data_IF_358128961752
#
_entry.id   IF_358128961752
#
_cell.length_a   1.000
_cell.length_b   1.000
_cell.length_c   1.000
_cell.angle_alpha   90.00
_cell.angle_beta   90.00
_cell.angle_gamma   90.00
#
_symmetry.space_group_name_H-M   'P 1'
#
loop_
_entity.id
_entity.type
_entity.pdbx_description
1 polymer ?
#
# COMPACT_ATOMS: atom_id res chain seq x y z
N UNK A 1 11.82 -4.91 41.16
CA UNK A 1 12.22 -6.33 41.96
C UNK A 1 12.99 -6.97 40.89
N UNK A 2 14.09 -6.94 40.42
CA UNK A 2 14.76 -8.01 39.76
C UNK A 2 16.44 -8.01 40.18
N UNK A 3 16.93 -9.57 40.10
CA UNK A 3 18.09 -9.99 41.21
C UNK A 3 19.22 -9.73 40.35
N UNK A 4 20.56 -8.97 41.12
CA UNK A 4 21.73 -9.47 40.17
C UNK A 4 22.32 -10.41 40.90
N UNK A 5 22.76 -11.42 39.85
CA UNK A 5 23.54 -12.61 40.64
C UNK A 5 25.08 -12.45 39.75
N UNK A 6 26.07 -11.85 40.49
CA UNK A 6 27.60 -11.89 40.53
C UNK A 6 27.80 -13.46 40.18
N UNK A 7 28.90 -13.51 39.01
CA UNK A 7 30.04 -14.59 39.16
C UNK A 7 31.35 -14.10 39.40
N UNK A 8 32.42 -14.31 40.41
CA UNK A 8 33.83 -13.93 40.70
C UNK A 8 34.54 -14.53 39.22
N UNK A 9 35.35 -13.69 38.58
CA UNK A 9 36.39 -13.92 38.23
C UNK A 9 37.84 -13.84 39.14
N UNK A 10 38.59 -15.14 38.98
CA UNK A 10 39.76 -15.38 39.43
C UNK A 10 40.45 -14.09 38.77
N UNK A 11 41.80 -13.72 40.02
CA UNK A 11 42.89 -12.80 38.63
C UNK A 11 43.96 -13.76 38.72
N UNK A 12 44.50 -13.87 37.65
CA UNK A 12 45.33 -14.38 37.22
C UNK A 12 46.04 -13.13 36.53
N UNK A 13 47.70 -13.15 37.11
CA UNK A 13 48.33 -11.57 36.84
C UNK A 13 49.42 -12.02 36.09
N UNK A 14 49.11 -11.29 34.29
CA UNK A 14 49.78 -11.21 33.14
C UNK A 14 50.75 -10.02 33.39
N UNK A 15 52.02 -10.07 33.51
CA UNK A 15 53.24 -8.98 33.34
C UNK A 15 53.14 -8.54 31.74
N UNK A 16 52.75 -7.33 31.28
CA UNK A 16 53.00 -7.04 30.07
C UNK A 16 54.32 -6.81 29.75
N UNK A 17 54.95 -7.15 28.32
CA UNK A 17 55.88 -6.86 27.80
C UNK A 17 55.68 -5.34 26.77
N UNK A 18 56.68 -4.29 26.63
CA UNK A 18 56.08 -3.02 25.71
C UNK A 18 55.69 -3.50 24.15
N UNK A 19 54.56 -2.98 23.73
CA UNK A 19 54.11 -2.67 22.89
C UNK A 19 54.40 -2.00 21.26
N UNK A 20 55.44 -2.12 21.07
CA UNK A 20 56.27 -1.80 19.57
C UNK A 20 56.02 -2.49 17.90
N UNK A 21 55.01 -4.30 18.52
CA UNK A 21 54.18 -4.69 17.28
C UNK A 21 53.03 -3.97 16.99
N UNK A 22 52.21 -3.63 18.01
CA UNK A 22 51.10 -3.24 18.21
C UNK A 22 50.74 -1.56 17.38
N UNK A 23 51.56 -1.16 17.62
CA UNK A 23 51.72 0.70 16.92
C UNK A 23 52.04 0.27 15.22
N UNK A 24 52.62 -0.99 14.87
CA UNK A 24 52.88 -0.51 13.66
C UNK A 24 51.71 -1.59 12.68
N UNK A 25 50.99 -2.37 13.89
CA UNK A 25 49.93 -2.84 13.18
C UNK A 25 48.19 -1.87 12.62
N UNK A 26 48.39 -0.87 13.80
CA UNK A 26 47.39 0.05 13.52
C UNK A 26 47.59 1.08 12.23
N UNK A 27 49.00 1.13 12.04
CA UNK A 27 49.54 2.35 11.15
C UNK A 27 49.42 1.39 9.63
N UNK A 28 49.25 0.27 10.10
CA UNK A 28 49.23 -0.70 8.85
C UNK A 28 47.70 -0.65 7.84
N UNK A 29 46.96 -0.94 9.13
CA UNK A 29 45.63 -0.87 8.82
C UNK A 29 44.95 0.47 8.75
N UNK A 30 45.35 1.33 9.12
CA UNK A 30 44.91 3.27 8.02
C UNK A 30 45.38 3.02 6.71
N UNK A 31 46.58 2.12 6.31
CA UNK A 31 46.92 2.45 4.95
C UNK A 31 46.13 1.90 4.42
N UNK A 32 45.26 0.68 4.57
CA UNK A 32 44.26 -0.09 3.67
C UNK A 32 43.31 0.41 3.29
N UNK A 33 42.49 1.50 4.55
CA UNK A 33 41.40 2.26 4.12
C UNK A 33 41.30 3.48 3.46
N UNK A 34 42.50 4.09 3.21
CA UNK A 34 43.16 5.24 2.16
C UNK A 34 43.05 4.77 0.68
N UNK A 35 43.32 3.54 0.22
CA UNK A 35 43.14 3.10 -1.32
C UNK A 35 41.90 2.30 -1.69
N UNK A 36 40.81 2.37 -1.42
CA UNK A 36 39.11 2.68 -1.33
C UNK A 36 38.71 3.26 -2.03
N UNK A 37 39.61 4.29 -2.62
CA UNK A 37 39.30 5.64 -3.20
C UNK A 37 39.76 6.07 -4.47
N UNK A 38 39.60 5.30 -5.54
CA UNK A 38 39.49 5.58 -6.88
C UNK A 38 39.37 4.30 -7.76
N UNK A 39 37.67 3.86 -7.79
CA UNK A 39 36.99 3.43 -8.70
C UNK A 39 35.59 4.35 -9.34
N UNK A 40 36.17 5.29 -9.74
CA UNK A 40 34.67 5.87 -10.02
C UNK A 40 33.43 5.27 -11.30
N UNK A 41 33.11 4.17 -10.31
CA UNK A 41 31.56 3.60 -10.58
C UNK A 41 30.81 4.82 -10.87
N UNK A 42 30.41 5.60 -12.21
CA UNK A 42 28.91 6.14 -12.30
C UNK A 42 27.78 4.88 -12.12
N UNK A 43 27.35 5.54 -11.03
CA UNK A 43 26.44 4.75 -10.67
C UNK A 43 25.19 5.41 -11.30
N UNK A 44 25.03 4.68 -12.22
CA UNK A 44 23.40 4.65 -13.14
C UNK A 44 22.73 4.35 -12.04
N UNK A 45 21.86 4.98 -11.08
CA UNK A 45 20.90 4.68 -10.29
C UNK A 45 19.59 4.59 -11.44
N UNK A 46 18.96 3.28 -10.89
CA UNK A 46 17.63 3.57 -11.95
C UNK A 46 17.55 2.24 -12.77
N UNK A 47 17.69 0.94 -12.49
CA UNK A 47 16.76 0.21 -13.20
C UNK A 47 15.79 0.16 -12.30
N UNK A 48 14.60 0.88 -12.88
CA UNK A 48 13.48 0.89 -12.89
C UNK A 48 12.97 -0.83 -13.29
N UNK A 49 13.01 -1.79 -12.03
CA UNK A 49 12.74 -3.48 -12.55
C UNK A 49 10.75 -2.74 -12.95
N UNK A 50 10.67 -3.10 -14.20
CA UNK A 50 9.05 -3.38 -14.17
C UNK A 50 8.35 -4.08 -13.50
N UNK A 51 7.36 -4.11 -12.77
CA UNK A 51 6.76 -4.82 -12.28
C UNK A 51 5.91 -6.33 -13.15
N UNK A 52 5.89 -5.87 -14.13
CA UNK A 52 4.75 -6.51 -15.61
C UNK A 52 5.27 -5.71 -16.41
N UNK A 53 6.21 -6.49 -17.35
CA UNK A 53 6.40 -6.78 -18.91
C UNK A 53 5.84 -7.68 -19.84
N UNK A 54 5.22 -7.49 -21.23
CA UNK A 54 4.28 -8.13 -21.77
C UNK A 54 5.37 -8.84 -22.58
N UNK A 55 5.21 -9.76 -22.98
CA UNK A 55 6.07 -10.68 -23.55
C UNK A 55 6.09 -11.14 -24.98
N UNK A 56 4.37 -10.16 -25.78
CA UNK A 56 4.57 -9.62 -27.03
C UNK A 56 5.23 -7.95 -27.19
N UNK A 57 5.78 -7.83 -28.69
CA UNK A 57 5.46 -7.20 -28.90
C UNK A 57 7.15 -6.37 -29.11
N UNK A 58 7.73 -5.36 -29.87
CA UNK A 58 9.12 -4.70 -30.19
C UNK A 58 9.31 -3.53 -30.33
N UNK A 59 10.53 -3.65 -30.13
CA UNK A 59 11.22 -2.12 -29.86
C UNK A 59 11.04 -1.38 -28.05
N UNK A 60 11.20 0.20 -28.44
CA UNK A 60 10.87 1.03 -26.82
C UNK A 60 9.83 1.02 -26.90
N UNK A 61 9.72 0.53 -25.03
CA UNK A 61 8.35 0.13 -24.57
C UNK A 61 7.48 1.01 -23.98
N UNK A 62 6.39 1.30 -24.29
CA UNK A 62 5.12 2.07 -23.96
C UNK A 62 5.58 1.65 -21.80
N UNK A 63 6.12 3.16 -21.16
CA UNK A 63 6.12 2.57 -19.96
C UNK A 63 5.02 3.35 -18.96
N UNK A 64 4.40 2.63 -18.22
CA UNK A 64 3.07 2.83 -17.75
C UNK A 64 3.46 2.45 -15.73
N UNK A 65 3.27 3.59 -14.96
CA UNK A 65 3.47 3.66 -13.66
C UNK A 65 1.51 3.37 -13.14
N UNK A 66 1.23 2.67 -12.76
CA UNK A 66 -0.28 2.50 -12.17
C UNK A 66 -0.86 1.81 -11.11
N UNK A 67 -1.55 2.01 -10.74
CA UNK A 67 -2.28 1.63 -9.57
C UNK A 67 -2.20 -0.02 -9.61
N UNK A 68 -2.07 -0.27 -8.31
CA UNK A 68 -2.20 -1.89 -8.19
C UNK A 68 -2.69 -2.63 -8.53
N UNK A 69 -4.56 -2.26 -8.65
CA UNK A 69 -5.55 -2.88 -8.97
C UNK A 69 -5.92 -3.07 -10.15
N UNK A 70 -4.54 -2.25 -10.99
CA UNK A 70 -4.74 -2.17 -12.12
C UNK A 70 -4.55 -3.89 -12.98
N UNK A 71 -3.37 -4.88 -12.05
CA UNK A 71 -3.08 -6.12 -12.24
C UNK A 71 -3.93 -7.00 -13.08
N UNK A 72 -5.00 -6.72 -12.42
CA UNK A 72 -6.17 -7.89 -13.17
C UNK A 72 -6.20 -7.60 -14.54
N UNK A 73 -5.87 -6.68 -15.09
CA UNK A 73 -6.32 -6.03 -16.74
C UNK A 73 -4.83 -6.73 -17.16
N UNK A 74 -3.43 -7.07 -17.07
CA UNK A 74 -2.54 -7.78 -17.66
C UNK A 74 -2.76 -8.69 -18.80
N UNK A 75 -3.82 -9.47 -18.45
CA UNK A 75 -4.00 -10.62 -20.04
C UNK A 75 -4.35 -9.68 -21.29
N UNK A 76 -5.41 -8.39 -20.87
CA UNK A 76 -5.97 -7.29 -21.94
C UNK A 76 -4.35 -6.88 -22.21
N UNK A 77 -3.67 -6.13 -21.90
CA UNK A 77 -2.44 -5.52 -21.48
C UNK A 77 -1.59 -6.70 -22.65
N UNK A 78 -1.31 -7.60 -22.63
CA UNK A 78 -0.90 -8.90 -23.16
C UNK A 78 -1.21 -9.51 -24.42
N UNK A 79 -2.66 -9.24 -25.12
CA UNK A 79 -3.68 -9.36 -26.25
C UNK A 79 -3.09 -8.10 -26.72
N UNK A 80 -3.41 -7.13 -26.85
CA UNK A 80 -3.02 -5.39 -27.17
C UNK A 80 -1.88 -5.67 -27.61
N UNK A 81 -0.92 -5.86 -26.81
CA UNK A 81 0.48 -5.99 -27.16
C UNK A 81 0.86 -7.19 -28.82
N UNK A 82 -0.14 -8.21 -28.51
CA UNK A 82 0.20 -9.50 -29.50
C UNK A 82 -0.34 -8.52 -30.93
N UNK A 83 -1.30 -7.98 -30.61
CA UNK A 83 -2.26 -7.40 -31.99
C UNK A 83 -1.13 -6.57 -32.40
N UNK A 84 -0.74 -5.33 -31.64
CA UNK A 84 -0.69 -3.99 -32.21
C UNK A 84 0.81 -4.08 -32.10
N UNK A 85 1.83 -5.43 -31.93
CA UNK A 85 3.80 -5.23 -31.90
C UNK A 85 4.12 -4.76 -30.91
N UNK A 86 3.43 -3.50 -30.29
CA UNK A 86 4.16 -2.56 -29.03
C UNK A 86 3.88 -3.69 -28.00
N UNK A 87 5.40 -3.06 -27.02
CA UNK A 87 5.93 -3.14 -26.11
C UNK A 87 5.76 -2.53 -25.00
N UNK A 88 4.81 -2.92 -23.64
CA UNK A 88 4.15 -2.43 -22.92
C UNK A 88 5.18 -2.84 -21.52
N UNK A 89 5.26 -2.25 -20.45
CA UNK A 89 6.18 -1.79 -19.30
C UNK A 89 5.00 -1.20 -18.19
N UNK A 90 4.55 -1.92 -17.04
CA UNK A 90 4.36 -1.41 -15.94
C UNK A 90 5.02 -1.61 -14.76
N UNK A 91 4.85 -0.79 -14.29
CA UNK A 91 4.99 -0.40 -12.70
C UNK A 91 4.17 0.08 -11.79
N UNK A 92 3.74 -1.04 -10.66
CA UNK A 92 2.81 -0.74 -9.65
C UNK A 92 2.81 -0.11 -8.45
N UNK A 93 2.41 1.00 -8.78
CA UNK A 93 2.31 1.72 -7.62
C UNK A 93 1.34 2.50 -6.23
N UNK A 94 1.43 2.78 -5.27
CA UNK A 94 0.05 3.50 -4.64
C UNK A 94 -0.63 4.82 -5.33
N UNK A 95 -1.52 4.99 -5.82
CA UNK A 95 -1.74 6.15 -5.99
C UNK A 95 -2.30 7.83 -5.50
N UNK A 96 -1.53 7.43 -4.05
CA UNK A 96 -1.30 8.72 -4.12
C UNK A 96 0.27 8.79 -3.83
N UNK A 97 0.86 8.17 -4.12
CA UNK A 97 2.35 7.59 -4.85
C UNK A 97 2.42 8.42 -5.99
N UNK A 98 1.83 8.24 -6.82
CA UNK A 98 1.60 8.60 -8.55
C UNK A 98 1.55 9.99 -8.27
N UNK A 99 0.28 10.32 -7.60
CA UNK A 99 0.24 11.99 -7.63
C UNK A 99 1.06 12.96 -6.57
N UNK A 100 2.00 11.94 -6.12
CA UNK A 100 3.30 12.91 -5.19
C UNK A 100 4.03 13.27 -6.32
N UNK A 101 4.51 12.09 -7.21
CA UNK A 101 5.39 12.00 -8.73
C UNK A 101 4.81 13.17 -9.63
N UNK A 102 3.91 13.30 -9.83
CA UNK A 102 2.86 14.05 -10.05
C UNK A 102 3.18 15.58 -10.11
N UNK A 103 3.21 15.56 -8.59
CA UNK A 103 3.22 16.74 -7.97
C UNK A 103 4.57 17.20 -7.49
N UNK A 104 5.78 16.57 -7.67
CA UNK A 104 7.10 16.99 -8.46
C UNK A 104 7.72 17.97 -9.88
N UNK A 105 6.87 17.29 -10.40
CA UNK A 105 7.10 17.98 -11.91
C UNK A 105 8.09 17.44 -12.74
N UNK A 106 7.92 15.89 -12.32
CA UNK A 106 9.37 15.22 -12.72
C UNK A 106 8.12 13.88 -12.97
N UNK A 107 8.49 13.20 -14.54
CA UNK A 107 7.50 11.79 -14.10
C UNK A 107 8.69 11.08 -15.52
N UNK A 108 8.70 9.99 -14.81
CA UNK A 108 9.94 9.12 -15.85
C UNK A 108 9.12 7.94 -16.64
N UNK A 109 7.83 8.20 -16.69
CA UNK A 109 6.74 7.65 -17.40
C UNK A 109 6.01 7.93 -18.89
N UNK A 110 5.76 7.16 -19.96
CA UNK A 110 4.75 7.72 -20.83
C UNK A 110 3.60 7.96 -20.76
N UNK A 111 3.43 7.47 -19.43
CA UNK A 111 2.00 7.03 -18.96
C UNK A 111 1.66 7.09 -17.45
N UNK A 112 0.76 7.58 -16.54
CA UNK A 112 -0.01 7.44 -15.48
C UNK A 112 -1.17 7.13 -15.43
N UNK A 113 -1.49 5.74 -14.36
CA UNK A 113 -2.91 5.28 -14.38
C UNK A 113 -2.95 5.04 -12.91
N UNK A 114 -3.28 6.29 -12.19
CA UNK A 114 -3.91 5.78 -10.90
C UNK A 114 -5.29 5.47 -10.82
N UNK A 115 -5.95 4.65 -9.60
CA UNK A 115 -7.10 4.49 -9.23
C UNK A 115 -8.30 5.08 -9.51
N UNK A 116 -7.95 6.45 -9.78
CA UNK A 116 -9.09 7.56 -9.54
C UNK A 116 -8.73 9.53 -10.32
N UNK A 117 -9.12 9.44 -11.31
CA UNK A 117 -8.93 10.79 -11.58
C UNK A 117 -8.74 12.10 -10.77
N UNK A 118 -9.37 11.89 -8.95
CA UNK A 118 -8.63 12.55 -7.83
C UNK A 118 -7.42 12.74 -8.06
N UNK A 119 -6.80 11.81 -8.16
CA UNK A 119 -5.23 12.05 -7.78
C UNK A 119 -4.19 12.49 -8.91
N UNK A 120 -5.31 12.86 -10.21
CA UNK A 120 -4.65 13.61 -11.60
C UNK A 120 -4.97 14.92 -11.01
N UNK A 121 -5.78 15.25 -11.22
CA UNK A 121 -5.98 16.44 -10.30
C UNK A 121 -5.70 17.39 -9.44
N UNK A 122 -5.57 16.08 -8.51
CA UNK A 122 -4.51 16.99 -7.38
C UNK A 122 -2.85 16.62 -7.50
N UNK A 123 -2.59 16.18 -8.50
CA UNK A 123 -1.74 16.03 -8.58
C UNK A 123 -0.56 16.61 -9.94
N UNK A 124 -1.28 17.30 -10.71
CA UNK A 124 -1.00 17.59 -11.66
C UNK A 124 -1.01 19.11 -11.57
N UNK A 125 0.51 19.50 -10.60
CA UNK A 125 0.25 21.32 -10.40
C UNK A 125 1.53 21.54 -11.76
N UNK A 126 1.69 20.70 -12.37
CA UNK A 126 2.63 21.85 -13.19
C UNK A 126 2.08 21.09 -14.62
N UNK A 127 0.88 20.33 -15.20
CA UNK A 127 0.30 21.01 -16.47
C UNK A 127 0.86 19.96 -17.10
N UNK A 128 1.79 18.50 -16.70
CA UNK A 128 2.30 17.54 -17.20
C UNK A 128 1.41 16.75 -18.25
N UNK A 129 0.17 16.34 -18.05
CA UNK A 129 -0.68 15.83 -18.48
C UNK A 129 -1.67 16.25 -19.57
N UNK A 130 -1.77 15.68 -20.91
CA UNK A 130 -1.78 15.94 -21.88
C UNK A 130 -3.09 15.74 -22.69
N UNK A 131 -3.46 14.52 -22.17
CA UNK A 131 -4.58 13.63 -22.52
C UNK A 131 -5.08 12.49 -21.25
N UNK A 132 -6.28 12.84 -20.73
CA UNK A 132 -6.46 12.16 -19.42
C UNK A 132 -7.89 11.38 -20.09
N UNK A 133 -8.38 10.28 -19.84
CA UNK A 133 -9.33 9.18 -20.12
C UNK A 133 -9.62 8.14 -19.02
N UNK A 134 -11.18 8.32 -18.52
CA UNK A 134 -11.51 7.43 -17.81
C UNK A 134 -11.72 5.40 -18.49
N UNK A 135 -10.84 4.79 -17.55
CA UNK A 135 -10.97 3.82 -18.20
C UNK A 135 -11.49 2.95 -17.58
N UNK A 136 -11.97 2.64 -16.56
CA UNK A 136 -13.15 1.93 -15.63
C UNK A 136 -13.64 2.32 -14.56
N UNK A 137 -14.89 2.06 -13.92
CA UNK A 137 -14.77 2.40 -12.32
C UNK A 137 -15.51 1.21 -11.74
N UNK A 138 -15.01 1.10 -10.25
CA UNK A 138 -15.60 0.18 -9.83
C UNK A 138 -15.43 1.18 -8.12
N UNK A 139 -16.47 0.63 -7.48
CA UNK A 139 -16.86 0.81 -6.37
C UNK A 139 -15.98 0.79 -4.99
N UNK A 140 -15.90 0.85 -3.74
CA UNK A 140 -15.26 0.38 -2.75
C UNK A 140 -16.41 -0.41 -1.98
N UNK A 141 -16.18 -1.39 -1.83
CA UNK A 141 -17.24 -2.12 -0.64
C UNK A 141 -16.88 -2.40 0.58
N UNK A 142 -17.87 -2.96 1.73
CA UNK A 142 -17.04 -3.12 3.05
C UNK A 142 -17.94 -5.11 2.47
N UNK A 143 -16.50 -5.93 2.63
CA UNK A 143 -17.14 -7.25 2.29
C UNK A 143 -16.73 -8.23 3.36
N UNK A 144 -17.73 -8.81 3.62
CA UNK A 144 -17.83 -10.13 4.98
C UNK A 144 -18.17 -11.60 4.34
N UNK A 145 -17.25 -12.12 4.92
CA UNK A 145 -17.63 -14.04 4.49
C UNK A 145 -18.71 -13.58 5.23
N UNK A 146 -19.69 -14.69 4.14
CA UNK A 146 -20.97 -15.14 4.72
C UNK A 146 -21.66 -16.05 5.78
N UNK A 147 -20.39 -16.50 6.86
CA UNK A 147 -20.59 -17.11 8.00
C UNK A 147 -20.46 -16.40 9.34
N UNK A 148 -19.30 -15.21 8.93
CA UNK A 148 -19.91 -13.74 9.69
C UNK A 148 -21.22 -13.13 9.71
N UNK A 149 -21.37 -13.22 8.31
CA UNK A 149 -22.24 -12.37 8.36
C UNK A 149 -23.85 -12.87 8.83
N UNK A 150 -23.64 -14.13 8.41
CA UNK A 150 -24.90 -14.45 9.16
C UNK A 150 -24.61 -14.64 11.02
N UNK A 151 -23.58 -15.01 11.08
CA UNK A 151 -23.61 -14.49 13.20
C UNK A 151 -23.99 -13.31 13.81
N UNK A 152 -23.53 -12.43 12.61
CA UNK A 152 -23.67 -11.11 12.86
C UNK A 152 -25.48 -10.50 12.66
N UNK A 153 -26.61 -11.55 11.53
CA UNK A 153 -27.79 -11.02 11.50
C UNK A 153 -27.52 -10.26 10.16
N UNK A 154 -26.84 -10.33 9.54
CA UNK A 154 -25.92 -9.20 7.95
C UNK A 154 -26.99 -9.56 6.89
N UNK A 155 -27.03 -10.83 6.86
CA UNK A 155 -27.47 -11.66 5.45
C UNK A 155 -29.42 -11.27 5.64
N UNK A 156 -29.86 -11.40 4.50
CA UNK A 156 -31.13 -11.04 3.71
C UNK A 156 -31.06 -9.62 4.08
N UNK A 157 -30.75 -8.71 4.50
CA UNK A 157 -30.66 -7.44 4.76
C UNK A 157 -30.73 -6.81 3.50
N UNK A 158 -30.94 -5.32 3.47
CA UNK A 158 -30.63 -4.40 2.69
C UNK A 158 -30.28 -3.01 2.97
N UNK A 159 -30.50 -3.00 4.83
CA UNK A 159 -31.12 -1.59 5.21
C UNK A 159 -29.56 -1.57 6.23
N UNK A 160 -28.65 -2.53 6.14
CA UNK A 160 -27.53 -2.25 7.07
C UNK A 160 -26.44 -0.87 7.33
N UNK A 161 -26.52 -0.10 8.21
CA UNK A 161 -26.27 0.96 8.33
C UNK A 161 -24.49 1.04 8.99
N UNK A 162 -23.41 1.91 8.60
CA UNK A 162 -22.46 2.31 9.75
C UNK A 162 -22.58 1.53 11.05
N UNK A 163 -23.62 2.27 11.22
CA UNK A 163 -23.62 2.05 13.21
C UNK A 163 -23.59 0.83 13.50
N UNK A 164 -24.30 0.09 12.66
CA UNK A 164 -24.24 -1.80 13.45
C UNK A 164 -22.97 -2.11 13.14
N UNK A 165 -22.38 -1.74 12.06
CA UNK A 165 -20.85 -2.20 11.66
C UNK A 165 -19.76 -1.92 13.22
N UNK A 166 -19.79 -0.35 13.34
CA UNK A 166 -19.48 0.03 14.55
C UNK A 166 -19.46 -0.88 15.98
N UNK A 167 -21.07 -1.00 15.83
CA UNK A 167 -21.64 -1.81 17.16
C UNK A 167 -20.69 -3.15 17.35
N UNK A 168 -20.91 -3.75 15.90
CA UNK A 168 -20.41 -5.32 16.15
C UNK A 168 -18.87 -4.99 16.42
N UNK A 169 -18.06 -4.17 16.12
CA UNK A 169 -16.91 -3.81 16.13
C UNK A 169 -16.30 -4.02 17.70
N UNK A 170 -17.14 -2.62 18.31
CA UNK A 170 -16.99 -2.08 19.80
C UNK A 170 -17.51 -3.37 20.51
N UNK A 171 -18.14 -4.53 20.40
CA UNK A 171 -18.37 -5.95 21.05
C UNK A 171 -17.36 -7.09 20.95
N UNK A 172 -16.47 -6.81 20.00
CA UNK A 172 -15.30 -7.56 19.67
C UNK A 172 -16.02 -8.50 18.73
N UNK A 173 -16.75 -8.20 17.87
CA UNK A 173 -17.52 -9.61 16.91
C UNK A 173 -17.27 -9.14 15.50
N UNK A 174 -16.79 -8.23 15.02
CA UNK A 174 -15.85 -7.87 13.59
C UNK A 174 -14.83 -6.99 13.84
N UNK A 175 -13.79 -7.99 13.02
CA UNK A 175 -12.47 -7.37 12.66
C UNK A 175 -12.59 -6.91 11.32
N UNK A 176 -11.31 -6.51 10.41
CA UNK A 176 -11.58 -5.92 9.09
C UNK A 176 -10.63 -5.68 8.68
N UNK A 177 -9.86 -5.93 7.39
CA UNK A 177 -8.78 -5.64 7.03
C UNK A 177 -8.95 -4.54 6.09
N UNK A 178 -8.01 -3.61 5.63
CA UNK A 178 -8.17 -2.48 5.14
C UNK A 178 -6.92 -1.72 4.34
N UNK A 179 -6.73 -1.04 3.69
CA UNK A 179 -5.69 -0.73 2.63
C UNK A 179 -5.76 0.79 3.29
N UNK A 180 -4.31 1.10 3.54
CA UNK A 180 -3.78 2.82 4.63
C UNK A 180 -4.76 3.92 3.59
N UNK A 181 -5.40 4.81 3.93
CA UNK A 181 -5.78 5.77 3.56
C UNK A 181 -4.73 7.26 2.87
N UNK A 182 -3.44 6.70 3.62
CA UNK A 182 -2.25 7.75 3.15
C UNK A 182 -1.58 6.97 2.40
N UNK A 183 -1.74 6.12 1.42
CA UNK A 183 -0.70 5.19 0.37
C UNK A 183 -1.78 4.57 -0.50
N UNK A 184 -3.08 4.55 -0.43
CA UNK A 184 -4.06 3.65 -1.25
C UNK A 184 -4.97 4.42 -1.60
N UNK A 185 -5.61 4.14 -3.01
CA UNK A 185 -6.69 4.93 -3.19
C UNK A 185 -7.96 4.32 -2.92
N UNK A 186 -8.02 2.58 -2.32
CA UNK A 186 -9.15 2.49 -1.96
C UNK A 186 -8.88 2.74 -0.50
N UNK A 187 -8.14 2.65 0.40
CA UNK A 187 -8.29 3.18 1.66
C UNK A 187 -8.37 5.05 1.89
N UNK A 188 -8.15 5.75 1.22
CA UNK A 188 -8.31 7.06 0.85
C UNK A 188 -9.91 7.36 0.59
N UNK A 189 -10.44 6.87 -0.40
CA UNK A 189 -11.74 6.09 -1.04
C UNK A 189 -12.89 5.93 0.09
N UNK A 190 -12.58 5.02 1.14
CA UNK A 190 -13.33 4.37 2.17
C UNK A 190 -13.19 5.66 3.31
N UNK A 191 -12.14 5.97 3.73
CA UNK A 191 -12.06 6.46 4.72
C UNK A 191 -13.01 8.11 4.54
N UNK A 192 -13.15 8.33 3.49
CA UNK A 192 -14.03 9.43 3.06
C UNK A 192 -14.98 9.27 2.52
N UNK A 193 -15.11 7.77 2.32
CA UNK A 193 -16.79 7.46 2.24
C UNK A 193 -17.55 7.22 3.95
N UNK A 194 -16.79 6.60 4.63
CA UNK A 194 -17.24 6.41 6.21
C UNK A 194 -17.10 8.14 6.82
N UNK A 195 -16.70 8.82 6.73
CA UNK A 195 -16.16 10.11 7.08
C UNK A 195 -17.83 10.67 6.48
N UNK A 196 -17.96 11.13 5.00
CA UNK A 196 -18.93 11.20 4.84
C UNK A 196 -20.05 10.54 5.29
N UNK A 197 -20.82 9.32 5.92
CA UNK A 197 -21.88 8.61 5.82
C UNK A 197 -21.95 8.77 7.78
N UNK A 198 -20.78 8.96 8.11
CA UNK A 198 -20.96 9.11 9.78
C UNK A 198 -20.95 10.55 10.22
N UNK A 199 -21.23 11.47 9.03
CA UNK A 199 -21.45 13.00 9.13
C UNK A 199 -22.79 12.92 9.77
N UNK A 200 -23.09 14.28 10.04
CA UNK A 200 -24.65 14.66 10.39
C UNK A 200 -25.72 14.87 9.26
N UNK A 201 -24.88 15.02 8.20
CA UNK A 201 -25.81 15.51 6.92
C UNK A 201 -25.24 14.53 5.54
N UNK A 202 -24.92 13.15 5.37
CA UNK A 202 -24.17 12.64 4.17
C UNK A 202 -24.81 12.83 2.74
N UNK A 203 -25.78 13.24 2.84
CA UNK A 203 -26.61 13.92 1.32
C UNK A 203 -26.25 15.32 0.99
N UNK A 204 -25.59 15.88 1.95
CA UNK A 204 -25.18 17.43 1.75
C UNK A 204 -23.79 17.59 1.17
N UNK A 205 -23.43 16.50 1.37
CA UNK A 205 -21.44 15.94 1.31
C UNK A 205 -20.93 16.58 2.07
N UNK A 206 -19.52 16.33 2.68
CA UNK A 206 -18.94 16.74 3.52
C UNK A 206 -17.96 18.02 3.04
N UNK A 207 -18.25 18.43 4.71
CA UNK A 207 -17.21 19.88 4.51
C UNK A 207 -16.56 19.95 5.57
N UNK A 208 -15.36 20.78 5.91
CA UNK A 208 -14.36 21.12 6.37
C UNK A 208 -14.87 21.32 7.81
N UNK A 209 -15.81 21.85 8.08
CA UNK A 209 -16.80 22.18 9.63
C UNK A 209 -16.91 20.98 9.99
N UNK A 210 -17.34 19.86 9.25
CA UNK A 210 -17.60 18.64 9.77
C UNK A 210 -16.43 17.75 10.32
N UNK A 211 -15.01 17.83 9.60
CA UNK A 211 -13.90 17.21 10.54
C UNK A 211 -13.55 17.72 12.12
N UNK A 212 -14.22 19.14 12.19
CA UNK A 212 -13.84 19.16 13.57
C UNK A 212 -15.10 18.83 15.16
N UNK A 213 -15.87 18.13 14.11
CA UNK A 213 -16.94 17.82 14.97
C UNK A 213 -16.68 15.93 15.76
N UNK A 214 -17.00 16.76 17.33
CA UNK A 214 -16.22 15.53 18.60
C UNK A 214 -16.88 13.95 17.82
N UNK A 215 -18.25 14.16 17.73
CA UNK A 215 -18.89 12.46 17.27
C UNK A 215 -18.70 12.26 16.27
N UNK A 216 -18.58 12.97 14.93
CA UNK A 216 -17.49 12.14 13.86
C UNK A 216 -16.29 11.35 14.18
N UNK A 217 -15.46 12.13 15.17
CA UNK A 217 -14.34 11.90 15.01
C UNK A 217 -14.28 11.04 16.61
N UNK A 218 -14.75 10.71 17.32
CA UNK A 218 -15.40 9.18 17.81
C UNK A 218 -15.69 7.93 16.93
N UNK A 219 -17.01 8.27 16.51
CA UNK A 219 -17.71 6.95 15.45
C UNK A 219 -16.38 6.85 14.51
N UNK A 220 -15.38 7.59 13.96
CA UNK A 220 -14.62 7.05 13.09
C UNK A 220 -13.90 6.02 13.40
N UNK A 221 -13.19 6.58 14.80
CA UNK A 221 -12.21 6.18 15.51
C UNK A 221 -12.56 4.83 16.15
N UNK A 222 -13.61 4.47 16.48
CA UNK A 222 -14.36 3.54 16.81
C UNK A 222 -14.71 2.28 15.58
N UNK A 223 -14.66 2.68 14.49
CA UNK A 223 -14.73 2.04 13.68
C UNK A 223 -13.35 1.49 12.99
N UNK A 224 -12.37 2.37 12.80
CA UNK A 224 -11.03 2.30 12.46
C UNK A 224 -10.81 1.37 13.39
N UNK A 225 -11.00 1.46 14.78
CA UNK A 225 -10.40 0.42 16.12
C UNK A 225 -10.68 -0.61 15.58
N UNK A 226 -11.75 -1.13 14.45
CA UNK A 226 -11.81 -2.70 14.01
C UNK A 226 -10.51 -3.37 12.82
N UNK A 227 -9.80 -1.96 12.64
CA UNK A 227 -8.85 -2.37 11.64
C UNK A 227 -7.75 -3.47 11.99
N UNK A 228 -7.68 -4.57 11.99
CA UNK A 228 -6.94 -5.64 12.34
C UNK A 228 -5.69 -5.71 10.97
N UNK A 229 -5.38 -5.35 10.20
CA UNK A 229 -4.83 -5.53 9.39
C UNK A 229 -4.68 -4.21 7.98
N UNK A 230 -3.56 -4.21 7.71
CA UNK A 230 -3.17 -2.75 6.64
C UNK A 230 -2.48 -2.78 5.79
N UNK A 231 -2.56 -3.04 4.02
CA UNK A 231 -1.28 -2.24 3.52
C UNK A 231 -1.69 -1.57 2.74
N UNK A 232 -0.50 -1.02 2.13
CA UNK A 232 -0.69 0.37 1.35
C UNK A 232 -0.75 0.05 -0.34
N UNK A 233 -1.17 -1.21 -0.60
CA UNK A 233 -1.83 -1.90 -1.55
C UNK A 233 -2.67 -2.52 -1.77
N UNK A 234 -4.15 -2.46 -2.45
CA UNK A 234 -5.15 -2.67 -2.91
C UNK A 234 -5.24 -4.44 -3.12
N UNK A 235 -3.84 -5.05 -3.77
CA UNK A 235 -3.92 -6.04 -4.09
C UNK A 235 -3.21 -6.77 -3.30
N UNK A 236 -1.69 -6.43 -2.84
CA UNK A 236 -0.90 -7.11 -1.54
C UNK A 236 -2.02 -7.10 -0.16
N UNK A 237 -3.15 -5.91 0.16
CA UNK A 237 -4.30 -7.05 0.63
C UNK A 237 -4.96 -8.09 1.04
N UNK A 238 -5.47 -8.13 -0.65
CA UNK A 238 -6.02 -9.26 -1.39
C UNK A 238 -4.93 -10.90 -0.85
N UNK A 239 -3.74 -10.42 -1.37
CA UNK A 239 -2.94 -11.60 -0.68
C UNK A 239 -2.98 -11.85 0.60
N UNK A 240 -3.04 -10.95 1.82
CA UNK A 240 -2.90 -10.88 2.87
C UNK A 240 -4.18 -11.57 3.74
N UNK A 241 -5.42 -10.91 2.70
CA UNK A 241 -6.36 -11.50 3.51
C UNK A 241 -6.41 -13.11 3.00
N UNK A 242 -6.09 -13.09 1.68
CA UNK A 242 -6.01 -15.01 1.32
C UNK A 242 -5.27 -15.67 2.23
N UNK A 243 -4.18 -15.31 2.53
CA UNK A 243 -2.79 -16.06 3.23
C UNK A 243 -3.77 -16.58 4.69
N UNK A 244 -4.22 -15.37 5.47
CA UNK A 244 -4.82 -15.37 6.84
C UNK A 244 -6.32 -15.69 6.89
N UNK A 245 -6.50 -15.80 8.03
CA UNK A 245 -7.92 -16.39 8.40
C UNK A 245 -8.12 -14.77 9.11
N UNK A 246 -8.86 -14.38 7.87
CA UNK A 246 -9.73 -13.00 8.08
C UNK A 246 -11.10 -13.37 7.65
N UNK A 247 -12.11 -12.33 8.06
CA UNK A 247 -13.62 -12.57 7.94
C UNK A 247 -13.62 -11.30 6.96
N UNK A 248 -13.55 -10.32 7.26
CA UNK A 248 -13.58 -8.45 6.69
C UNK A 248 -13.03 -8.28 6.08
N UNK A 249 -13.22 -7.65 5.09
CA UNK A 249 -12.20 -6.55 3.83
C UNK A 249 -12.57 -5.19 3.58
N UNK A 250 -12.40 -4.02 3.35
CA UNK A 250 -12.45 -3.24 2.78
C UNK A 250 -11.69 -2.73 1.48
N UNK A 251 -12.56 -2.72 0.52
CA UNK A 251 -11.55 -2.78 -0.94
C UNK A 251 -12.75 -2.88 -2.13
N UNK A 252 -11.90 -2.67 -3.38
CA UNK A 252 -12.89 -2.48 -4.39
C UNK A 252 -13.43 -3.76 -4.82
N UNK A 253 -15.06 -3.36 -5.23
CA UNK A 253 -15.86 -4.57 -5.39
C UNK A 253 -14.95 -5.65 -6.34
N UNK A 254 -14.79 -5.45 -7.18
CA UNK A 254 -13.84 -6.60 -8.69
C UNK A 254 -12.79 -7.26 -7.70
N UNK A 255 -11.86 -6.70 -6.75
CA UNK A 255 -11.41 -7.26 -5.82
C UNK A 255 -12.01 -8.21 -4.89
N UNK A 256 -12.76 -7.76 -4.16
CA UNK A 256 -13.83 -8.68 -3.11
C UNK A 256 -14.30 -9.58 -4.29
N UNK A 257 -14.66 -9.92 -5.48
CA UNK A 257 -15.42 -10.38 -6.15
C UNK A 257 -14.28 -11.40 -6.54
N UNK A 258 -13.04 -11.50 -6.81
CA UNK A 258 -12.05 -11.94 -7.30
C UNK A 258 -11.60 -13.05 -6.22
N UNK A 259 -11.29 -12.07 -5.10
CA UNK A 259 -11.17 -13.04 -3.95
C UNK A 259 -12.00 -14.29 -2.93
N UNK A 260 -13.21 -13.83 -3.26
CA UNK A 260 -14.50 -14.79 -3.41
C UNK A 260 -13.86 -15.91 -4.11
N UNK A 261 -14.50 -15.70 -5.07
CA UNK A 261 -14.00 -16.62 -6.63
C UNK A 261 -12.64 -17.59 -5.96
N UNK A 262 -12.01 -16.98 -5.93
CA UNK A 262 -10.52 -17.66 -5.47
C UNK A 262 -10.71 -18.84 -3.78
N UNK A 263 -11.46 -18.36 -2.63
CA UNK A 263 -11.62 -18.63 -1.76
C UNK A 263 -12.95 -19.64 -1.78
N UNK A 264 -13.68 -19.51 -2.91
CA UNK A 264 -14.77 -21.38 -3.18
C UNK A 264 -13.90 -21.89 -3.95
N UNK A 265 -13.35 -21.53 -4.74
CA UNK A 265 -11.89 -22.52 -5.91
C UNK A 265 -11.31 -23.39 -4.71
N UNK A 266 -10.87 -23.38 -3.60
CA UNK A 266 -10.45 -24.23 -2.54
C UNK A 266 -10.71 -25.23 -2.02
#
# INVERSE_FOLDING_TARGET
>A
MFCRCQQNFQKTKYTLKPYKFFQILIILLSAILLITGCFGSSMKIHENDSDFVTTAGRGEALTIVAGSEHKVLEPILENYAKQSKKKIEVTYLGSLDIMRQLQSGEVEYDAVWPASTLWLTMGDEHHLLKHVETTAITPVIFGIKQSLAEELGFTDRSDIVLEEIIQAIENDQLNFAMTSATQSNSGASAYLGFLTALSKNPEAGFTKEDLADPLLQEKILSLLSGVNRSSGSSNWLVDLFLMGDYNAMVNYETLIIQTNEQLEAQ
#
